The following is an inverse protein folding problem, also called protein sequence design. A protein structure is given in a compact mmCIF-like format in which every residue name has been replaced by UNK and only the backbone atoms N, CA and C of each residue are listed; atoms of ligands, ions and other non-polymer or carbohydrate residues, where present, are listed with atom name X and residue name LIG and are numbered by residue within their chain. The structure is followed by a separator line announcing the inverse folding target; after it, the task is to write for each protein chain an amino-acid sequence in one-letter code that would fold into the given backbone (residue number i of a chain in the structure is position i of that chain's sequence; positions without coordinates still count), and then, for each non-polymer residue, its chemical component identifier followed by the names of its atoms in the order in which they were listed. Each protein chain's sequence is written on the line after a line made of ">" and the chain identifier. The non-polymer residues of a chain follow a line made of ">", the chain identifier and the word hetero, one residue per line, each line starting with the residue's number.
data_IF_152246685382
#
_entry.id   IF_152246685382
#
_cell.length_a   1.000
_cell.length_b   1.000
_cell.length_c   1.000
_cell.angle_alpha   90.00
_cell.angle_beta   90.00
_cell.angle_gamma   90.00
#
_symmetry.space_group_name_H-M   'P 1'
#
loop_
_entity.id
_entity.type
_entity.pdbx_description
1 polymer ?
#
# COMPACT_ATOMS: atom_id res chain seq x y z
N UNK A 1 -20.34 11.40 -1.80
CA UNK A 1 -18.81 11.40 -1.74
C UNK A 1 -18.67 12.29 -2.70
N UNK A 2 -17.55 13.06 -2.17
CA UNK A 2 -17.17 14.16 -3.41
C UNK A 2 -15.47 13.30 -4.56
N UNK A 3 -15.93 13.24 -5.37
CA UNK A 3 -14.32 12.74 -6.22
C UNK A 3 -13.22 13.23 -6.04
N UNK A 4 -12.67 12.71 -6.02
CA UNK A 4 -11.01 12.91 -5.45
C UNK A 4 -9.76 12.29 -6.52
N UNK A 5 -8.83 12.29 -7.14
CA UNK A 5 -8.02 12.09 -8.28
C UNK A 5 -6.88 11.53 -7.08
N UNK A 6 -5.96 10.86 -7.77
CA UNK A 6 -4.58 10.82 -6.98
C UNK A 6 -3.74 11.69 -7.82
N UNK A 7 -2.80 12.24 -6.95
CA UNK A 7 -2.17 13.36 -7.49
C UNK A 7 -0.52 12.83 -7.17
N UNK A 8 0.26 12.22 -8.03
CA UNK A 8 1.37 11.54 -7.84
C UNK A 8 2.16 12.89 -8.03
N UNK A 9 3.27 12.92 -6.32
CA UNK A 9 4.22 14.08 -6.30
C UNK A 9 5.38 13.32 -6.24
N UNK A 10 6.37 13.68 -7.19
CA UNK A 10 7.59 13.13 -7.27
C UNK A 10 8.84 13.97 -7.83
N UNK A 11 9.49 13.70 -8.00
CA UNK A 11 11.09 14.76 -8.56
C UNK A 11 12.03 13.63 -9.97
N UNK A 12 11.24 12.09 -9.49
CA UNK A 12 11.54 11.08 -10.72
C UNK A 12 10.51 11.28 -12.01
N UNK A 13 11.25 11.22 -12.72
CA UNK A 13 10.73 10.96 -14.21
C UNK A 13 10.68 9.35 -14.57
N UNK A 14 9.96 8.90 -15.60
CA UNK A 14 9.90 7.36 -15.74
C UNK A 14 11.12 7.48 -16.95
N UNK A 15 11.61 6.58 -17.01
CA UNK A 15 13.23 6.20 -17.54
C UNK A 15 13.29 4.89 -17.74
N UNK A 16 14.11 4.56 -19.15
CA UNK A 16 14.61 2.88 -19.91
C UNK A 16 13.10 2.86 -20.06
N UNK A 17 12.73 1.52 -19.61
CA UNK A 17 11.39 1.06 -20.15
C UNK A 17 10.10 1.25 -19.44
N UNK A 18 10.28 1.90 -18.01
CA UNK A 18 9.26 2.41 -17.62
C UNK A 18 8.12 2.96 -18.52
N UNK A 19 8.25 4.14 -19.37
CA UNK A 19 7.41 4.70 -20.21
C UNK A 19 6.31 4.00 -20.42
N UNK A 20 6.99 2.74 -21.35
CA UNK A 20 6.28 1.40 -22.39
C UNK A 20 5.49 0.66 -20.94
N UNK A 21 6.14 0.21 -20.26
CA UNK A 21 5.56 -0.31 -19.02
C UNK A 21 4.03 0.46 -18.29
N UNK A 22 4.35 1.41 -18.30
CA UNK A 22 3.08 2.43 -17.79
C UNK A 22 2.04 2.17 -18.63
N UNK A 23 2.43 2.72 -19.45
CA UNK A 23 1.58 2.71 -21.01
C UNK A 23 0.59 1.09 -20.92
N UNK A 24 1.45 0.62 -20.96
CA UNK A 24 0.75 -0.71 -21.51
C UNK A 24 0.03 -1.58 -20.16
N UNK A 25 0.48 -1.18 -18.67
CA UNK A 25 -0.39 -1.48 -17.83
C UNK A 25 -1.57 -0.31 -17.69
N UNK A 26 -1.75 0.51 -17.78
CA UNK A 26 -2.66 1.30 -17.69
C UNK A 26 -3.86 0.89 -18.83
N UNK A 27 -2.83 0.78 -19.98
CA UNK A 27 -3.99 0.22 -21.30
C UNK A 27 -4.73 -1.11 -20.95
N UNK A 28 -4.15 -1.90 -20.33
CA UNK A 28 -4.63 -2.84 -20.03
C UNK A 28 -5.69 -2.92 -19.16
N UNK A 29 -5.80 -2.13 -18.24
CA UNK A 29 -6.37 -1.98 -16.61
C UNK A 29 -7.81 -1.34 -17.98
N UNK A 30 -7.72 -0.23 -18.65
CA UNK A 30 -8.75 0.81 -19.15
C UNK A 30 -9.95 -0.46 -19.88
N UNK A 31 -8.83 -1.29 -20.66
CA UNK A 31 -9.52 -2.47 -21.73
C UNK A 31 -10.30 -3.60 -21.07
N UNK A 32 -10.56 -4.02 -19.09
CA UNK A 32 -10.63 -4.79 -18.61
C UNK A 32 -10.28 -5.86 -18.59
N UNK A 33 -9.07 -6.05 -18.78
CA UNK A 33 -7.95 -6.99 -18.61
C UNK A 33 -8.18 -7.07 -17.38
N UNK A 34 -7.70 -8.67 -17.11
CA UNK A 34 -8.49 -8.98 -15.40
C UNK A 34 -6.52 -9.33 -14.92
N UNK A 35 -5.75 -9.77 -15.42
CA UNK A 35 -4.34 -9.71 -14.91
C UNK A 35 -3.20 -9.04 -15.83
N UNK A 36 -2.54 -8.74 -15.44
CA UNK A 36 -1.19 -8.07 -16.01
C UNK A 36 0.11 -8.69 -14.89
N UNK A 37 1.19 -8.71 -15.78
CA UNK A 37 2.07 -9.22 -15.09
C UNK A 37 3.56 -8.37 -15.23
N UNK A 38 4.31 -7.69 -14.36
CA UNK A 38 5.12 -6.51 -14.68
C UNK A 38 6.29 -7.33 -13.71
N UNK A 39 7.20 -7.70 -14.94
CA UNK A 39 8.57 -8.47 -14.60
C UNK A 39 9.85 -7.44 -14.73
N UNK A 40 10.31 -7.39 -13.30
CA UNK A 40 11.42 -6.62 -13.48
C UNK A 40 12.61 -6.52 -12.56
N UNK A 41 13.75 -6.73 -11.89
CA UNK A 41 14.99 -7.07 -11.04
C UNK A 41 14.83 -6.01 -10.09
N UNK A 42 15.36 -5.95 -8.80
CA UNK A 42 15.22 -5.57 -7.89
C UNK A 42 15.65 -4.12 -8.05
N UNK A 43 15.73 -3.33 -7.69
CA UNK A 43 16.05 -2.00 -8.00
C UNK A 43 15.81 -1.49 -9.47
N UNK A 44 14.76 -1.82 -9.90
CA UNK A 44 13.86 -1.71 -11.40
C UNK A 44 12.93 -0.39 -11.28
N UNK A 45 12.72 0.05 -9.99
CA UNK A 45 11.49 1.11 -9.94
C UNK A 45 10.34 0.90 -10.10
N UNK A 46 10.50 -0.81 -9.65
CA UNK A 46 8.66 -1.72 -10.08
C UNK A 46 7.35 -0.23 -9.15
N UNK A 47 8.08 -0.17 -7.97
CA UNK A 47 6.98 0.77 -7.19
C UNK A 47 6.62 1.80 -7.90
N UNK A 48 7.93 3.14 -8.24
CA UNK A 48 7.07 4.16 -8.96
C UNK A 48 6.40 3.94 -10.25
N UNK A 49 7.11 2.66 -11.20
CA UNK A 49 6.24 2.33 -12.23
C UNK A 49 4.29 2.17 -11.88
N UNK A 50 3.90 1.82 -10.75
CA UNK A 50 2.85 1.38 -9.98
C UNK A 50 2.23 2.68 -9.62
N UNK A 51 2.78 3.43 -9.06
CA UNK A 51 2.33 5.13 -8.86
C UNK A 51 2.06 5.11 -9.65
N UNK A 52 2.39 5.47 -10.79
CA UNK A 52 2.37 5.92 -12.24
C UNK A 52 0.74 5.35 -12.40
N UNK A 53 0.94 4.27 -12.70
CA UNK A 53 -0.33 3.19 -13.42
C UNK A 53 -1.29 3.97 -12.34
N UNK A 54 -1.44 4.01 -10.81
CA UNK A 54 -2.52 4.04 -10.23
C UNK A 54 -3.07 5.69 -10.30
N UNK A 55 -2.15 6.25 -10.70
CA UNK A 55 -2.69 7.93 -10.84
C UNK A 55 -3.27 8.20 -12.32
N UNK A 56 -2.78 7.28 -13.24
CA UNK A 56 -3.42 6.89 -14.58
C UNK A 56 -4.24 6.68 -14.43
N UNK A 57 -4.64 5.97 -13.88
CA UNK A 57 -6.42 4.87 -13.81
C UNK A 57 -7.21 5.29 -12.74
N UNK A 58 -6.70 5.80 -11.97
CA UNK A 58 -7.49 6.72 -10.77
C UNK A 58 -8.60 5.85 -10.11
N UNK A 59 -8.24 5.21 -9.49
CA UNK A 59 -9.51 3.93 -9.05
C UNK A 59 -8.60 3.85 -7.86
N UNK A 60 -9.60 3.31 -6.80
CA UNK A 60 -9.16 2.43 -5.36
C UNK A 60 -8.25 1.41 -5.50
N UNK A 61 -7.27 1.45 -5.14
CA UNK A 61 -6.05 0.50 -5.16
C UNK A 61 -5.84 -0.68 -4.20
N UNK A 62 -5.60 -1.98 -4.18
CA UNK A 62 -5.46 -2.92 -3.03
C UNK A 62 -4.13 -3.41 -3.64
N UNK A 63 -3.10 -3.17 -2.78
CA UNK A 63 -1.57 -3.65 -2.52
C UNK A 63 -1.16 -4.66 -1.84
N UNK A 64 -0.98 -6.25 -2.45
CA UNK A 64 -1.00 -6.89 -1.33
C UNK A 64 0.77 -7.18 -1.60
N UNK A 65 0.82 -7.62 -0.13
CA UNK A 65 2.58 -7.88 0.11
C UNK A 65 2.42 -8.86 0.44
N UNK A 66 3.57 -10.08 0.54
CA UNK A 66 3.89 -11.16 1.21
C UNK A 66 4.14 -11.50 2.57
N UNK A 67 5.27 -10.50 3.01
CA UNK A 67 5.18 -10.31 3.96
C UNK A 67 4.78 -8.84 5.13
N UNK A 68 4.89 -8.73 6.14
CA UNK A 68 4.88 -7.18 7.10
C UNK A 68 5.75 -6.48 6.73
N UNK A 69 7.05 -6.84 6.67
CA UNK A 69 8.25 -6.00 6.25
C UNK A 69 8.12 -5.49 5.15
N UNK A 70 7.76 -5.93 4.04
CA UNK A 70 8.09 -5.31 2.71
C UNK A 70 6.29 -4.65 2.66
N UNK A 71 5.21 -5.05 3.18
CA UNK A 71 4.01 -4.21 3.36
C UNK A 71 4.31 -2.65 3.71
N UNK A 72 4.87 -2.84 4.86
CA UNK A 72 5.11 -0.97 5.87
C UNK A 72 6.16 -0.30 4.70
N UNK A 73 6.76 -1.45 3.93
CA UNK A 73 8.09 -0.70 3.42
C UNK A 73 7.49 -0.01 1.88
N UNK A 74 6.17 -0.82 1.02
CA UNK A 74 5.65 -0.62 0.49
C UNK A 74 4.26 1.20 0.70
N UNK A 75 3.80 0.90 1.34
CA UNK A 75 3.39 1.41 2.48
C UNK A 75 3.74 2.95 2.73
N UNK A 76 4.87 2.95 2.92
CA UNK A 76 5.97 3.93 3.27
C UNK A 76 6.65 4.85 1.80
N UNK A 77 6.34 3.88 0.83
CA UNK A 77 6.62 4.77 -0.38
C UNK A 77 5.41 4.87 -0.93
N UNK A 78 4.43 4.44 -1.38
CA UNK A 78 2.73 5.35 -1.09
C UNK A 78 2.75 6.45 -1.05
N UNK A 79 2.98 6.55 0.81
CA UNK A 79 2.79 7.99 1.09
C UNK A 79 3.51 8.56 0.73
N UNK A 80 4.86 8.78 0.51
CA UNK A 80 5.65 9.55 -0.12
C UNK A 80 5.35 9.94 -1.61
N UNK A 81 4.74 9.04 -2.51
CA UNK A 81 3.96 9.48 -3.55
C UNK A 81 3.00 10.65 -3.55
N UNK A 82 2.13 10.28 -2.86
CA UNK A 82 0.66 10.65 -2.79
C UNK A 82 0.52 11.31 -1.23
N UNK A 83 1.57 12.14 -1.07
CA UNK A 83 1.15 13.01 0.38
C UNK A 83 0.08 13.79 0.41
N UNK A 84 -0.87 13.44 -0.94
CA UNK A 84 -2.45 14.55 -0.85
C UNK A 84 -3.44 13.34 -0.45
N UNK A 85 -3.37 12.01 -0.59
CA UNK A 85 -4.10 10.80 -0.96
C UNK A 85 -3.85 9.89 0.56
N UNK A 86 -5.06 9.37 0.21
CA UNK A 86 -5.41 8.15 1.35
C UNK A 86 -4.62 6.87 1.12
N UNK A 87 -3.30 6.50 1.69
CA UNK A 87 -2.89 5.48 1.92
C UNK A 87 -2.41 5.04 3.21
N UNK A 88 -3.62 3.82 3.26
CA UNK A 88 -3.33 3.33 4.67
C UNK A 88 -3.01 1.58 4.84
N UNK A 89 -2.62 1.78 5.95
CA UNK A 89 -1.65 0.65 6.18
C UNK A 89 -2.86 -0.57 7.06
N UNK A 90 -2.86 -1.73 6.46
CA UNK A 90 -4.05 -3.00 7.05
C UNK A 90 -3.12 -3.79 7.24
N UNK A 91 -3.19 -4.05 9.33
CA UNK A 91 -2.61 -5.26 9.30
C UNK A 91 -3.14 -6.33 10.35
N UNK A 92 -2.81 -7.21 9.91
CA UNK A 92 -3.47 -8.38 11.10
C UNK A 92 -2.79 -8.13 12.42
N UNK A 93 -3.82 -9.08 13.33
CA UNK A 93 -3.11 -9.22 14.48
C UNK A 93 -1.73 -9.90 14.36
N UNK A 94 -1.72 -11.05 13.74
CA UNK A 94 -1.06 -11.83 13.87
C UNK A 94 0.26 -11.33 13.20
N UNK A 95 0.00 -10.17 12.47
CA UNK A 95 1.45 -9.64 11.65
C UNK A 95 2.17 -8.58 12.64
N UNK A 96 0.97 -8.13 13.50
CA UNK A 96 1.44 -7.02 14.44
C UNK A 96 2.24 -8.07 15.69
N UNK A 97 1.94 -9.16 16.42
CA UNK A 97 2.52 -9.64 16.93
C UNK A 97 3.73 -10.60 16.68
N UNK A 98 4.33 -10.53 15.53
CA UNK A 98 5.30 -11.17 15.41
C UNK A 98 6.54 -11.26 16.08
N UNK A 99 7.53 -11.63 15.91
CA UNK A 99 9.03 -11.90 16.61
C UNK A 99 9.60 -10.20 17.14
N UNK A 100 9.17 -9.28 16.61
CA UNK A 100 9.87 -8.19 16.86
C UNK A 100 8.81 -7.56 18.04
N UNK A 101 7.91 -7.75 18.19
CA UNK A 101 6.88 -7.27 19.59
C UNK A 101 6.90 -8.18 20.56
N UNK A 102 8.08 -9.51 20.64
CA UNK A 102 8.43 -9.98 21.00
C UNK A 102 9.33 -10.59 22.25
N UNK A 103 9.28 -9.86 23.56
CA UNK A 103 10.40 -9.58 24.35
C UNK A 103 10.18 -11.18 25.50
N UNK A 104 10.61 -12.36 25.59
CA UNK A 104 10.77 -13.45 26.50
C UNK A 104 11.33 -13.01 27.69
N UNK A 105 10.16 -13.78 28.79
CA UNK A 105 10.04 -13.72 29.85
C UNK A 105 10.01 -11.74 31.15
N UNK A 106 8.92 -11.33 29.99
CA UNK A 106 9.17 -9.94 30.69
C UNK A 106 7.48 -10.02 31.11
N UNK A 107 7.04 -9.17 31.36
CA UNK A 107 5.40 -8.78 31.91
C UNK A 107 5.17 -7.71 30.72
N UNK A 108 5.87 -7.17 30.37
CA UNK A 108 5.94 -5.70 29.71
C UNK A 108 5.06 -6.24 28.67
N UNK A 109 5.25 -7.41 27.76
CA UNK A 109 4.20 -7.97 27.04
C UNK A 109 3.03 -7.85 26.85
N UNK A 110 2.40 -8.23 28.51
CA UNK A 110 0.91 -8.67 28.33
C UNK A 110 0.25 -6.88 29.07
N UNK A 111 1.04 -6.03 29.62
CA UNK A 111 1.09 -4.92 29.25
C UNK A 111 0.67 -3.87 27.97
N UNK A 112 1.97 -4.35 27.10
CA UNK A 112 1.67 -3.51 25.65
C UNK A 112 0.99 -4.56 24.69
N UNK A 113 -0.36 -5.74 25.45
CA UNK A 113 -0.73 -6.49 24.37
C UNK A 113 -2.13 -5.29 24.29
N UNK A 114 -2.28 -4.49 25.71
CA UNK A 114 -3.83 -3.95 25.12
C UNK A 114 -3.61 -2.96 24.55
N UNK A 115 -2.78 -1.99 24.43
CA UNK A 115 -2.10 -1.08 23.95
C UNK A 115 -2.28 -1.26 22.16
N UNK A 116 -1.27 -2.30 22.11
CA UNK A 116 -1.17 -3.20 20.50
C UNK A 116 -2.44 -3.14 19.85
N UNK A 117 -2.99 -3.92 20.61
CA UNK A 117 -4.49 -3.83 20.11
C UNK A 117 -5.30 -2.32 19.71
N UNK A 118 -5.16 -1.78 20.78
CA UNK A 118 -6.09 -0.51 19.96
C UNK A 118 -5.48 -0.18 19.02
N UNK A 119 -3.94 0.49 18.40
CA UNK A 119 -3.25 0.56 17.46
C UNK A 119 -3.52 -0.11 16.23
N UNK A 120 -3.64 -1.24 16.34
CA UNK A 120 -4.53 -2.15 15.23
C UNK A 120 -5.71 -2.11 14.87
N UNK A 121 -6.93 -1.86 15.47
CA UNK A 121 -7.29 -1.46 15.64
C UNK A 121 -8.22 -0.09 14.99
N UNK A 122 -7.09 0.87 15.51
CA UNK A 122 -7.33 2.13 14.84
C UNK A 122 -6.88 2.14 13.38
N UNK A 123 -5.64 1.54 13.06
CA UNK A 123 -5.39 1.36 11.35
C UNK A 123 -6.19 0.56 10.60
N UNK A 124 -6.70 -0.67 11.36
CA UNK A 124 -7.79 -1.27 10.34
C UNK A 124 -8.92 -0.20 9.98
N UNK A 125 -9.32 0.62 11.21
CA UNK A 125 -10.84 1.86 11.18
C UNK A 125 -10.61 2.72 10.32
N UNK A 126 -9.24 2.98 10.30
CA UNK A 126 -9.13 4.20 9.78
C UNK A 126 -8.64 3.67 7.84
N UNK A 127 -8.12 2.50 7.61
CA UNK A 127 -8.44 1.88 6.10
C UNK A 127 -9.79 1.74 5.74
N UNK A 128 -10.82 1.07 7.02
CA UNK A 128 -11.87 1.00 6.22
C UNK A 128 -13.09 2.13 6.22
N UNK A 129 -12.85 3.31 7.00
CA UNK A 129 -13.56 4.31 6.68
C UNK A 129 -12.83 4.86 5.50
N UNK A 130 -11.40 5.06 5.25
CA UNK A 130 -10.71 5.62 3.75
C UNK A 130 -11.63 5.31 2.77
N UNK A 131 -11.89 4.11 2.63
CA UNK A 131 -12.59 2.83 1.56
C UNK A 131 -13.95 3.56 1.64
N UNK A 132 -14.65 3.91 2.45
CA UNK A 132 -16.14 4.27 2.65
C UNK A 132 -16.42 5.48 2.50
N UNK A 133 -15.25 6.55 2.30
CA UNK A 133 -15.54 8.02 1.98
C UNK A 133 -14.81 8.73 0.82
N UNK A 134 -13.83 7.81 0.39
CA UNK A 134 -13.16 8.10 -0.43
C UNK A 134 -12.65 7.34 -1.70
N UNK A 135 -12.74 8.03 -2.63
CA UNK A 135 -12.15 6.97 -3.82
C UNK A 135 -10.69 7.16 -4.48
N UNK A 136 -10.12 7.79 -3.58
CA UNK A 136 -8.24 8.07 -3.90
C UNK A 136 -7.76 7.17 -2.84
N UNK A 137 -7.70 6.12 -2.63
CA UNK A 137 -7.45 5.16 -1.50
C UNK A 137 -6.44 4.44 -2.30
N UNK A 138 -5.52 4.03 -1.30
CA UNK A 138 -4.83 2.88 -1.73
C UNK A 138 -4.13 2.21 -0.34
N UNK A 139 -4.54 0.76 -0.14
CA UNK A 139 -4.55 0.57 0.76
C UNK A 139 -3.42 -0.50 0.58
N UNK A 140 -2.27 -0.83 1.68
CA UNK A 140 -1.35 -1.92 1.62
C UNK A 140 -1.58 -3.00 2.34
N UNK A 141 -1.12 -3.84 2.41
CA UNK A 141 -1.55 -5.06 3.10
C UNK A 141 -0.28 -6.30 2.61
N UNK A 142 -0.56 -7.75 4.08
CA UNK A 142 0.00 -8.33 4.06
C UNK A 142 -0.77 -9.40 3.47
N UNK A 143 -0.75 -10.63 2.68
CA UNK A 143 -0.84 -11.88 2.24
C UNK A 143 -2.19 -12.44 3.74
N UNK A 144 -1.40 -11.94 4.96
CA UNK A 144 -2.40 -13.12 5.78
C UNK A 144 -3.45 -12.09 6.72
N UNK A 145 -3.62 -10.86 6.07
CA UNK A 145 -4.80 -10.37 6.51
C UNK A 145 -6.19 -10.81 6.43
#
# INVERSE_FOLDING_TARGET
>A
MKERKFELVTDYKPSGDQPEAISKLTDGINKGYREQTLLGVTGSGKTFTMANVIANVNKPTLVLAHNKILAAQLCSEFKEFFPNNAVEYFVSYYDYYQPEAYIPGTDTYIEKDSSVNDEIDKMRHSATTALSERNDVIIVSSVSC
#
